data_IF_309787615527
#
_entry.id   IF_309787615527
#
_cell.length_a   1.000
_cell.length_b   1.000
_cell.length_c   1.000
_cell.angle_alpha   90.00
_cell.angle_beta   90.00
_cell.angle_gamma   90.00
#
_symmetry.space_group_name_H-M   'P 1'
#
loop_
_entity.id
_entity.type
_entity.pdbx_description
1 polymer ?
#
# COMPACT_ATOMS: atom_id res chain seq x y z
N UNK A 1 -49.28 -44.17 30.46
CA UNK A 1 -49.27 -43.01 31.39
C UNK A 1 -48.15 -42.06 30.52
N UNK A 2 -48.81 -41.24 29.87
CA UNK A 2 -48.13 -40.32 29.24
C UNK A 2 -47.42 -39.30 29.52
N UNK A 3 -46.31 -39.31 29.75
CA UNK A 3 -45.63 -37.99 29.74
C UNK A 3 -45.19 -37.36 28.61
N UNK A 4 -46.49 -36.08 28.21
CA UNK A 4 -45.87 -35.33 27.46
C UNK A 4 -45.28 -34.02 28.09
N UNK A 5 -43.70 -33.97 28.31
CA UNK A 5 -43.00 -32.82 28.08
C UNK A 5 -43.14 -32.02 27.59
N UNK A 6 -44.13 -31.53 27.03
CA UNK A 6 -43.87 -30.08 26.00
C UNK A 6 -42.73 -29.06 26.36
N UNK A 7 -41.28 -28.93 25.72
CA UNK A 7 -40.40 -28.49 25.71
C UNK A 7 -40.92 -27.09 24.95
N UNK A 8 -41.09 -26.01 25.36
CA UNK A 8 -41.87 -24.89 24.96
C UNK A 8 -39.76 -24.19 23.99
N UNK A 9 -39.34 -24.41 23.23
CA UNK A 9 -38.67 -23.51 22.43
C UNK A 9 -38.69 -22.17 22.82
N UNK A 10 -38.03 -21.59 23.47
CA UNK A 10 -37.64 -19.94 23.65
C UNK A 10 -37.26 -20.02 22.40
N UNK A 11 -38.20 -19.31 21.45
CA UNK A 11 -37.50 -18.30 20.47
C UNK A 11 -36.49 -16.86 20.79
N UNK A 12 -35.41 -17.47 20.63
CA UNK A 12 -34.27 -16.31 21.13
C UNK A 12 -34.81 -15.39 20.17
N UNK A 13 -35.68 -14.31 20.59
CA UNK A 13 -35.67 -13.49 19.28
C UNK A 13 -34.24 -12.36 18.98
N UNK A 14 -33.14 -12.76 17.38
CA UNK A 14 -32.08 -12.22 17.60
C UNK A 14 -32.62 -10.55 17.48
N UNK A 15 -32.00 -9.72 18.17
CA UNK A 15 -31.85 -8.41 18.07
C UNK A 15 -30.86 -7.43 17.00
N UNK A 16 -31.34 -7.18 16.00
CA UNK A 16 -30.73 -6.22 15.05
C UNK A 16 -30.34 -5.16 15.57
N UNK A 17 -29.41 -4.42 15.46
CA UNK A 17 -28.97 -3.22 16.03
C UNK A 17 -28.88 -2.22 14.54
N UNK A 18 -28.78 -0.99 14.86
CA UNK A 18 -28.40 -0.50 13.75
C UNK A 18 -27.17 -0.53 13.43
N UNK A 19 -26.83 -0.53 12.16
CA UNK A 19 -25.74 0.05 11.70
C UNK A 19 -24.51 0.91 11.91
N UNK A 20 -23.59 0.53 12.37
CA UNK A 20 -22.48 1.93 12.87
C UNK A 20 -21.58 2.21 11.45
N UNK A 21 -22.45 2.90 10.88
CA UNK A 21 -21.18 3.37 9.80
C UNK A 21 -20.38 4.59 10.29
N UNK A 22 -19.52 5.12 8.99
CA UNK A 22 -18.62 6.12 9.28
C UNK A 22 -19.07 7.69 9.21
N UNK A 23 -18.48 8.48 10.03
CA UNK A 23 -18.68 9.27 9.59
C UNK A 23 -18.21 10.19 8.41
N UNK A 24 -16.25 10.28 8.23
CA UNK A 24 -16.30 10.35 7.23
C UNK A 24 -15.68 9.10 6.21
N UNK A 25 -16.28 8.72 4.88
CA UNK A 25 -16.47 7.66 4.29
C UNK A 25 -14.82 7.65 3.60
N UNK A 26 -14.33 8.98 3.39
CA UNK A 26 -13.42 9.21 2.40
C UNK A 26 -11.64 9.27 3.46
N UNK A 27 -11.05 8.87 2.56
CA UNK A 27 -9.68 8.92 2.58
C UNK A 27 -9.06 8.02 3.78
N UNK A 28 -10.25 7.12 4.28
CA UNK A 28 -10.07 6.03 5.54
C UNK A 28 -8.93 4.97 5.62
N UNK A 29 -8.42 5.12 4.00
CA UNK A 29 -7.48 3.89 3.93
C UNK A 29 -6.11 4.23 4.02
N UNK A 30 -5.47 3.12 5.17
CA UNK A 30 -4.30 3.68 5.58
C UNK A 30 -2.88 2.99 4.92
N UNK A 31 -3.29 2.19 4.15
CA UNK A 31 -2.34 0.97 3.04
C UNK A 31 -2.88 1.60 2.12
N UNK A 32 -1.49 1.58 1.06
CA UNK A 32 -2.11 1.79 -0.30
C UNK A 32 -0.93 0.35 -0.82
N UNK A 33 -1.34 -0.05 -2.14
CA UNK A 33 0.02 -1.09 -2.79
C UNK A 33 0.17 -0.19 -4.45
N UNK A 34 0.92 0.55 -5.17
CA UNK A 34 0.10 0.63 -6.24
C UNK A 34 1.57 0.23 -7.34
N UNK A 35 1.13 -1.07 -8.53
CA UNK A 35 2.12 -1.33 -9.42
C UNK A 35 2.66 -0.48 -10.37
N UNK A 36 3.52 -0.15 -10.98
CA UNK A 36 3.93 0.60 -12.06
C UNK A 36 4.32 -0.50 -13.25
N UNK A 37 3.83 0.66 -14.26
CA UNK A 37 3.97 0.15 -15.46
C UNK A 37 4.04 0.89 -16.36
N UNK A 38 4.38 0.34 -18.03
CA UNK A 38 3.74 1.42 -18.90
C UNK A 38 2.88 1.74 -19.63
N UNK A 39 2.36 3.04 -20.24
CA UNK A 39 0.84 2.82 -20.33
C UNK A 39 1.28 2.76 -22.61
N UNK A 40 -0.05 2.73 -23.31
CA UNK A 40 -0.14 2.55 -24.67
C UNK A 40 1.50 3.34 -25.35
N UNK A 41 1.62 4.40 -24.85
CA UNK A 41 2.20 5.90 -25.40
C UNK A 41 3.26 5.65 -24.58
N UNK A 42 3.84 4.72 -23.77
CA UNK A 42 5.50 4.19 -23.47
C UNK A 42 5.41 5.05 -21.62
N UNK A 43 4.96 5.83 -21.56
CA UNK A 43 4.75 6.82 -20.13
C UNK A 43 4.82 5.96 -19.01
N UNK A 44 5.49 6.54 -18.02
CA UNK A 44 5.69 5.40 -16.75
C UNK A 44 4.61 5.74 -16.13
N UNK A 45 3.57 4.78 -15.75
CA UNK A 45 2.29 4.94 -14.90
C UNK A 45 2.50 4.07 -13.22
N UNK A 46 1.34 4.72 -12.86
CA UNK A 46 1.26 4.25 -11.40
C UNK A 46 -0.34 3.80 -11.51
N UNK A 47 -1.01 2.89 -10.54
CA UNK A 47 -2.39 2.25 -10.31
C UNK A 47 -2.63 1.61 -9.56
N UNK A 48 -3.83 1.14 -10.27
CA UNK A 48 -4.70 -0.11 -9.66
C UNK A 48 -4.43 -1.20 -11.14
N UNK A 49 -4.64 -2.70 -10.77
CA UNK A 49 -4.81 -3.69 -11.81
C UNK A 49 -6.56 -4.14 -12.32
N UNK A 50 -6.65 -3.20 -13.40
CA UNK A 50 -8.17 -3.96 -14.14
C UNK A 50 -8.17 -5.30 -13.80
N UNK A 51 -9.85 -5.48 -13.42
CA UNK A 51 -10.37 -6.94 -12.78
C UNK A 51 -9.68 -7.53 -14.08
N UNK A 52 -9.40 -8.80 -13.22
CA UNK A 52 -8.77 -10.76 -13.90
C UNK A 52 -7.74 -10.00 -15.08
N UNK A 53 -7.21 -8.64 -15.01
CA UNK A 53 -5.85 -8.32 -16.20
C UNK A 53 -5.01 -8.23 -15.38
N UNK A 54 -3.93 -7.90 -15.66
CA UNK A 54 -2.38 -7.20 -15.16
C UNK A 54 -2.03 -6.10 -15.97
N UNK A 55 -3.10 -5.67 -16.78
CA UNK A 55 -3.55 -4.35 -16.95
C UNK A 55 -3.55 -2.64 -15.90
N UNK A 56 -2.53 -1.99 -16.11
CA UNK A 56 -2.50 -1.08 -15.04
C UNK A 56 -3.34 -0.01 -15.39
N UNK A 57 -4.60 0.29 -14.99
CA UNK A 57 -5.06 1.60 -14.84
C UNK A 57 -4.66 2.60 -13.72
N UNK A 58 -4.35 3.83 -14.74
CA UNK A 58 -3.39 4.81 -14.07
C UNK A 58 -4.51 5.79 -13.04
N UNK A 59 -4.06 5.80 -11.86
CA UNK A 59 -4.92 6.63 -10.75
C UNK A 59 -3.81 7.86 -10.43
N UNK A 60 -4.65 8.71 -10.31
CA UNK A 60 -3.85 9.98 -9.77
C UNK A 60 -4.30 10.53 -8.52
N UNK A 61 -5.72 10.00 -8.36
CA UNK A 61 -5.97 10.49 -6.54
C UNK A 61 -7.36 9.36 -6.62
N UNK A 62 -7.18 8.16 -5.45
CA UNK A 62 -8.13 7.65 -4.97
C UNK A 62 -8.93 8.37 -3.54
N UNK A 63 -9.85 8.56 -3.60
CA UNK A 63 -10.72 8.89 -2.71
C UNK A 63 -11.00 7.92 -1.14
N UNK A 64 -10.47 7.37 -1.87
CA UNK A 64 -10.10 5.64 0.03
C UNK A 64 -8.93 6.18 0.08
N UNK A 65 -7.89 6.35 -0.51
CA UNK A 65 -6.82 6.38 -0.29
C UNK A 65 -6.33 8.10 0.32
N UNK A 66 -5.33 7.93 1.29
CA UNK A 66 -4.55 9.47 1.84
C UNK A 66 -4.17 10.16 1.06
N UNK A 67 -4.13 11.31 1.44
CA UNK A 67 -3.83 12.41 -0.14
C UNK A 67 -2.19 12.02 -0.03
N UNK A 68 -1.39 12.54 0.40
CA UNK A 68 0.19 11.90 0.15
C UNK A 68 0.41 10.94 -0.94
N UNK A 69 -0.33 10.18 -0.95
CA UNK A 69 -0.36 8.71 -1.99
C UNK A 69 -0.15 9.40 -3.41
N UNK A 70 -0.99 10.61 -4.37
CA UNK A 70 -0.56 11.12 -5.14
C UNK A 70 1.16 11.86 -5.40
N UNK A 71 1.07 12.03 -4.36
CA UNK A 71 2.58 13.05 -4.35
C UNK A 71 3.74 12.08 -4.49
N UNK A 72 3.38 11.05 -3.86
CA UNK A 72 4.43 10.16 -3.65
C UNK A 72 4.76 9.60 -4.70
N UNK A 73 3.59 9.24 -5.89
CA UNK A 73 3.47 8.29 -6.40
C UNK A 73 4.02 9.68 -7.93
N UNK A 74 3.95 10.65 -7.88
CA UNK A 74 4.51 11.59 -8.58
C UNK A 74 5.98 11.76 -8.51
N UNK A 75 6.82 12.00 -7.20
CA UNK A 75 8.00 12.09 -7.17
C UNK A 75 8.71 10.80 -7.29
N UNK A 76 8.23 9.18 -7.11
CA UNK A 76 8.95 8.29 -7.82
C UNK A 76 8.44 8.29 -9.52
N UNK A 77 7.58 8.56 -9.87
CA UNK A 77 7.54 8.41 -11.31
C UNK A 77 8.59 9.55 -11.83
N UNK A 78 8.44 10.91 -11.30
CA UNK A 78 9.73 11.59 -12.41
C UNK A 78 11.03 11.28 -11.91
N UNK A 79 11.08 10.50 -10.44
CA UNK A 79 12.65 9.54 -10.36
C UNK A 79 12.98 8.73 -11.27
N UNK A 80 11.91 7.85 -11.36
CA UNK A 80 12.50 6.77 -12.44
C UNK A 80 12.49 7.32 -13.77
N UNK A 81 11.80 8.12 -14.42
CA UNK A 81 11.75 9.10 -15.75
C UNK A 81 13.31 9.95 -16.01
N UNK A 82 13.46 10.61 -14.90
CA UNK A 82 15.12 11.14 -14.91
C UNK A 82 16.26 10.46 -14.82
N UNK A 83 16.25 9.14 -14.34
CA UNK A 83 17.18 8.32 -13.80
C UNK A 83 16.61 7.60 -14.92
N UNK A 84 16.20 7.07 -15.81
CA UNK A 84 15.45 6.02 -16.56
C UNK A 84 15.58 4.60 -16.09
N UNK A 85 15.13 4.41 -15.08
CA UNK A 85 14.98 3.38 -13.85
C UNK A 85 13.30 2.93 -15.00
N UNK A 86 13.12 1.47 -14.98
CA UNK A 86 12.22 0.92 -15.77
C UNK A 86 11.54 0.23 -14.90
N UNK A 87 10.06 0.60 -15.23
CA UNK A 87 9.06 -0.21 -14.17
C UNK A 87 9.17 -1.75 -14.79
N UNK A 88 8.80 -2.74 -14.16
CA UNK A 88 8.81 -4.12 -14.19
C UNK A 88 7.45 -4.53 -14.97
N UNK A 89 8.30 -5.65 -16.04
CA UNK A 89 7.25 -5.54 -16.58
C UNK A 89 6.94 -7.54 -16.40
N UNK A 90 5.45 -7.97 -16.09
CA UNK A 90 5.53 -9.32 -16.05
C UNK A 90 5.80 -10.58 -17.11
N UNK A 91 5.21 -9.86 -17.92
CA UNK A 91 5.16 -11.03 -19.29
C UNK A 91 6.71 -11.08 -19.27
N UNK A 92 7.85 -10.01 -19.76
CA UNK A 92 9.29 -10.31 -20.07
C UNK A 92 10.26 -10.44 -18.79
N UNK A 93 9.40 -10.88 -17.48
CA UNK A 93 10.30 -10.64 -16.21
C UNK A 93 11.72 -9.70 -16.32
N UNK A 94 11.08 -8.24 -16.52
CA UNK A 94 12.31 -7.27 -16.71
C UNK A 94 11.98 -5.99 -16.14
N UNK A 95 12.99 -4.92 -16.12
CA UNK A 95 12.39 -3.47 -15.01
C UNK A 95 13.02 -3.78 -13.63
N UNK A 96 12.98 -2.45 -12.96
CA UNK A 96 13.52 -2.60 -11.67
C UNK A 96 12.11 -2.62 -10.63
N UNK A 97 11.53 -1.59 -11.08
CA UNK A 97 10.44 -0.94 -10.09
C UNK A 97 9.31 -2.03 -10.17
N UNK A 98 8.90 -2.48 -9.43
CA UNK A 98 7.53 -2.94 -9.78
C UNK A 98 6.30 -2.52 -8.98
N UNK A 99 6.66 -2.33 -7.32
CA UNK A 99 5.10 -2.21 -6.69
C UNK A 99 6.04 -0.54 -5.96
N UNK A 100 4.91 0.29 -5.16
CA UNK A 100 5.43 1.14 -3.84
C UNK A 100 4.62 0.50 -3.39
N UNK A 101 4.43 0.20 -1.59
CA UNK A 101 3.85 0.05 -0.62
C UNK A 101 3.60 1.31 0.07
N UNK A 102 2.79 1.94 0.45
CA UNK A 102 2.68 3.49 1.43
C UNK A 102 1.81 3.14 2.20
N UNK A 103 2.03 3.34 3.38
CA UNK A 103 1.53 3.34 4.81
C UNK A 103 1.64 4.48 5.53
N UNK A 104 -0.10 5.00 6.43
CA UNK A 104 -0.02 6.10 7.20
C UNK A 104 -0.46 6.01 8.44
N UNK A 105 0.16 6.62 9.71
CA UNK A 105 -0.30 6.43 10.65
C UNK A 105 -1.58 7.69 11.12
N UNK A 106 -2.74 7.40 11.15
CA UNK A 106 -3.53 8.60 11.31
C UNK A 106 -3.42 9.13 12.67
N UNK A 107 -3.43 8.44 13.62
CA UNK A 107 -3.07 9.14 14.88
C UNK A 107 -1.62 10.28 14.84
N UNK A 108 -0.57 9.78 14.31
CA UNK A 108 0.56 10.03 14.52
C UNK A 108 0.73 10.83 13.32
N UNK A 109 0.16 10.98 12.44
CA UNK A 109 0.67 11.58 11.02
C UNK A 109 1.50 11.05 10.54
N UNK A 110 2.55 9.64 10.43
CA UNK A 110 3.40 9.05 10.29
C UNK A 110 3.28 8.40 8.77
N UNK A 111 4.50 8.72 8.07
CA UNK A 111 4.33 8.05 6.65
C UNK A 111 5.53 6.91 6.56
N UNK A 112 4.88 5.58 5.83
CA UNK A 112 6.04 4.95 5.71
C UNK A 112 6.16 4.65 3.75
N UNK A 113 7.04 4.95 2.78
CA UNK A 113 7.41 4.16 1.57
C UNK A 113 8.04 3.14 1.18
N UNK A 114 7.38 1.79 0.65
CA UNK A 114 8.54 0.89 0.71
C UNK A 114 8.52 0.70 -0.77
N UNK A 115 9.42 0.78 -1.39
CA UNK A 115 9.56 0.29 -2.93
C UNK A 115 9.62 -1.37 -3.07
N UNK A 116 9.31 -1.93 -4.34
CA UNK A 116 9.53 -3.26 -4.33
C UNK A 116 10.46 -3.44 -5.57
N UNK A 117 11.23 -4.11 -5.61
CA UNK A 117 12.15 -3.87 -7.01
C UNK A 117 12.17 -5.65 -7.40
N UNK A 118 12.53 -5.37 -8.60
CA UNK A 118 12.85 -6.81 -9.30
C UNK A 118 14.15 -6.96 -9.06
N UNK A 119 15.24 -6.64 -8.13
CA UNK A 119 16.97 -6.29 -8.31
C UNK A 119 17.00 -5.84 -6.59
N UNK A 120 18.52 -6.25 -6.69
CA UNK A 120 18.92 -5.85 -5.23
C UNK A 120 19.34 -4.39 -4.85
N UNK A 121 19.41 -3.41 -5.69
CA UNK A 121 19.87 -2.25 -5.72
C UNK A 121 18.72 -1.17 -6.19
N UNK A 122 18.76 -0.29 -6.03
CA UNK A 122 18.01 1.04 -6.51
C UNK A 122 19.18 2.18 -6.87
N UNK A 123 19.34 2.38 -7.98
CA UNK A 123 20.38 3.56 -8.64
C UNK A 123 19.79 4.84 -8.54
N UNK A 124 20.31 5.74 -7.65
CA UNK A 124 20.26 7.40 -7.10
C UNK A 124 19.20 7.12 -6.14
N UNK A 125 19.39 5.88 -4.99
CA UNK A 125 18.48 6.23 -3.94
C UNK A 125 18.81 6.99 -3.26
N UNK A 126 19.61 8.06 -2.65
CA UNK A 126 20.03 8.82 -2.03
C UNK A 126 18.64 10.25 -2.17
N UNK A 127 19.23 10.03 -3.57
CA UNK A 127 18.13 10.97 -4.61
C UNK A 127 16.70 11.28 -3.97
N UNK A 128 16.25 9.76 -4.44
CA UNK A 128 14.96 9.37 -4.11
C UNK A 128 14.57 9.80 -2.92
N UNK A 129 15.27 9.05 -1.55
CA UNK A 129 15.25 9.52 -0.07
C UNK A 129 15.32 10.95 -0.19
N UNK A 130 16.07 11.76 -0.05
CA UNK A 130 15.95 13.39 -0.48
C UNK A 130 14.69 14.19 -0.61
N UNK A 131 13.89 13.69 -2.05
CA UNK A 131 13.15 13.64 -2.02
C UNK A 131 11.50 13.46 -1.52
N UNK A 132 11.59 12.62 -1.15
CA UNK A 132 10.58 11.82 -0.03
C UNK A 132 10.30 12.67 1.14
N UNK A 133 11.51 12.66 1.89
CA UNK A 133 12.00 13.48 3.06
C UNK A 133 11.14 14.46 2.96
N UNK A 134 10.95 15.66 1.60
CA UNK A 134 10.07 16.88 2.04
C UNK A 134 8.14 16.51 2.38
N UNK A 135 7.75 14.97 2.47
CA UNK A 135 6.62 15.06 2.64
C UNK A 135 6.35 15.16 4.33
N UNK A 136 5.53 15.94 4.56
CA UNK A 136 5.67 15.96 6.12
C UNK A 136 5.08 14.57 6.65
N UNK A 137 5.61 14.21 7.31
CA UNK A 137 5.12 13.16 8.23
C UNK A 137 6.47 12.05 7.33
N UNK A 138 7.08 12.19 6.54
CA UNK A 138 7.79 11.28 6.35
C UNK A 138 8.56 10.52 7.41
N UNK A 139 8.63 9.13 8.03
CA UNK A 139 9.46 8.42 8.55
C UNK A 139 10.33 7.40 8.35
N UNK A 140 9.89 6.84 7.66
CA UNK A 140 10.38 5.51 7.21
C UNK A 140 10.66 5.46 5.43
N UNK A 141 11.69 4.95 4.98
CA UNK A 141 11.66 4.94 3.79
C UNK A 141 12.64 3.53 3.45
N UNK A 142 12.30 2.37 2.88
CA UNK A 142 12.50 1.50 2.75
C UNK A 142 12.44 0.66 0.99
N UNK A 143 13.06 -0.35 0.70
CA UNK A 143 12.72 -1.44 -1.02
C UNK A 143 12.99 -2.40 -0.21
N UNK A 144 12.17 -3.27 -0.73
CA UNK A 144 11.72 -4.51 -0.58
C UNK A 144 12.46 -5.53 -1.82
N UNK A 145 13.21 -6.61 -1.77
CA UNK A 145 13.56 -7.18 -3.05
C UNK A 145 13.13 -8.24 -2.96
N UNK A 146 12.26 -8.33 -4.22
CA UNK A 146 11.25 -9.55 -4.75
C UNK A 146 11.99 -9.65 -6.40
N UNK A 147 12.50 -10.91 -6.48
CA UNK A 147 13.01 -11.23 -8.11
C UNK A 147 12.34 -12.60 -8.26
N UNK A 148 11.27 -12.67 -7.60
CA UNK A 148 10.43 -13.67 -7.46
C UNK A 148 9.43 -13.28 -9.04
N UNK A 149 8.85 -14.60 -9.70
CA UNK A 149 8.03 -14.49 -11.17
C UNK A 149 6.76 -14.80 -10.27
N UNK A 150 6.40 -14.47 -9.40
CA UNK A 150 5.11 -14.62 -8.41
C UNK A 150 4.06 -13.46 -8.20
N UNK A 151 2.89 -13.53 -8.02
CA UNK A 151 2.17 -12.45 -7.78
C UNK A 151 2.13 -12.29 -6.34
N UNK A 152 3.10 -12.72 -5.30
CA UNK A 152 3.52 -12.30 -3.73
C UNK A 152 3.90 -11.11 -4.32
N UNK A 153 3.62 -10.19 -3.54
CA UNK A 153 4.66 -8.68 -3.44
C UNK A 153 5.56 -8.25 -3.22
N UNK A 154 5.36 -8.48 -2.29
CA UNK A 154 6.58 -8.75 -0.80
C UNK A 154 7.60 -9.75 -0.75
N UNK A 155 9.21 -9.79 -1.32
CA UNK A 155 9.93 -10.56 -1.08
C UNK A 155 10.58 -11.11 0.20
N UNK A 156 11.49 -11.74 0.74
CA UNK A 156 11.57 -11.81 2.08
C UNK A 156 12.71 -11.10 2.87
N UNK A 157 13.52 -9.84 2.06
CA UNK A 157 14.66 -8.91 2.16
C UNK A 157 13.90 -7.79 2.12
N UNK A 158 14.44 -7.02 2.76
CA UNK A 158 14.08 -5.18 3.14
C UNK A 158 15.18 -5.02 3.23
N UNK A 159 15.41 -3.87 3.07
CA UNK A 159 16.37 -2.87 2.58
C UNK A 159 16.01 -1.30 3.12
N UNK A 160 16.47 -0.61 4.81
CA UNK A 160 16.34 0.51 5.34
C UNK A 160 16.92 1.41 4.73
N UNK A 161 16.77 2.25 4.51
CA UNK A 161 16.92 3.67 3.47
C UNK A 161 17.37 4.68 4.50
N UNK A 162 16.12 4.97 4.99
CA UNK A 162 15.84 5.84 5.80
C UNK A 162 14.72 5.66 7.11
N UNK A 163 15.13 6.15 8.33
CA UNK A 163 14.02 6.08 9.46
C UNK A 163 14.37 4.61 10.56
N UNK A 164 13.03 4.35 11.31
CA UNK A 164 13.27 2.96 11.92
C UNK A 164 13.09 1.39 11.10
N UNK A 165 12.65 2.14 10.22
CA UNK A 165 12.08 0.77 9.41
C UNK A 165 10.41 0.00 9.59
N UNK A 166 9.58 1.34 10.64
CA UNK A 166 7.98 0.71 10.77
C UNK A 166 7.82 2.34 11.12
N UNK A 167 6.45 2.15 11.08
CA UNK A 167 5.68 3.60 11.64
C UNK A 167 5.09 3.25 12.59
N UNK A 168 4.92 4.14 13.68
CA UNK A 168 3.98 3.92 14.87
C UNK A 168 2.62 4.41 14.68
N UNK A 169 1.17 3.56 15.45
CA UNK A 169 0.07 4.53 14.70
C UNK A 169 -0.76 4.04 16.54
N UNK A 170 -2.08 4.19 17.35
CA UNK A 170 -2.51 4.07 17.96
C UNK A 170 -3.88 3.38 17.52
N UNK A 171 -4.55 2.79 18.60
CA UNK A 171 -6.11 2.12 18.59
C UNK A 171 -6.44 2.41 19.96
N UNK A 172 -7.03 3.06 20.59
CA UNK A 172 -7.36 3.64 21.77
C UNK A 172 -5.71 3.94 22.14
N UNK A 173 -5.67 3.21 23.60
CA UNK A 173 -4.05 3.75 24.10
C UNK A 173 -3.06 2.79 23.83
N UNK A 174 -3.18 2.10 22.87
CA UNK A 174 -1.98 0.71 22.67
C UNK A 174 -1.75 1.39 21.28
N UNK A 175 -0.56 1.37 21.79
CA UNK A 175 0.54 1.42 20.32
C UNK A 175 1.11 0.01 19.43
N UNK A 176 1.13 0.67 18.10
CA UNK A 176 1.25 -0.23 16.85
C UNK A 176 2.38 0.27 16.34
N UNK A 177 3.14 -0.72 16.28
CA UNK A 177 4.53 -0.40 15.28
C UNK A 177 4.47 -1.45 13.84
N UNK A 178 3.84 -0.44 12.71
CA UNK A 178 3.66 -1.26 11.87
C UNK A 178 4.66 -1.45 10.56
N UNK A 179 5.32 -2.69 10.11
CA UNK A 179 6.48 -2.77 9.06
C UNK A 179 5.72 -2.95 7.44
N UNK A 180 6.80 -2.48 6.60
CA UNK A 180 6.20 -2.64 5.25
C UNK A 180 5.64 -4.45 5.15
#
# INVERSE_FOLDING_TARGET
>A
ENLKGTEKKREETVRMEPIIGMEEPWRYRNKAQFPFGRDKDGRIIAGFYAGRTHCIVENEDCLLGVEENREILDIIRNFMNEYKIEPYNEELHRGLVRHVLIRKGFRTGELMVCLILNGTELPKKEILVERLLKIAGMTSISFNINREKTNVILGKEIVNLYGPGYITDYIGNVEYRISP
#
